data_IF_531223995106
#
_entry.id   IF_531223995106
#
_cell.length_a   1.000
_cell.length_b   1.000
_cell.length_c   1.000
_cell.angle_alpha   90.00
_cell.angle_beta   90.00
_cell.angle_gamma   90.00
#
_symmetry.space_group_name_H-M   'P 1'
#
loop_
_entity.id
_entity.type
_entity.pdbx_description
1 polymer ?
#
# COMPACT_ATOMS: atom_id res chain seq x y z
N UNK A 1 36.08 -16.47 -31.81
CA UNK A 1 35.43 -17.29 -30.88
C UNK A 1 34.05 -17.71 -30.98
N UNK A 2 34.03 -18.90 -31.00
CA UNK A 2 32.30 -19.44 -31.19
C UNK A 2 31.26 -18.86 -30.16
N UNK A 3 30.20 -18.42 -30.55
CA UNK A 3 29.41 -17.70 -29.58
C UNK A 3 28.91 -18.93 -28.52
N UNK A 4 28.65 -18.53 -26.99
CA UNK A 4 28.48 -19.62 -26.15
C UNK A 4 26.97 -20.16 -26.81
N UNK A 5 27.35 -21.70 -25.67
CA UNK A 5 26.17 -22.67 -26.06
C UNK A 5 24.83 -22.45 -25.56
N UNK A 6 24.11 -22.30 -26.16
CA UNK A 6 22.34 -21.90 -25.40
C UNK A 6 22.23 -23.44 -24.21
N UNK A 7 21.60 -22.60 -22.85
CA UNK A 7 21.33 -23.50 -21.94
C UNK A 7 20.37 -24.69 -21.69
N UNK A 8 20.25 -25.47 -21.64
CA UNK A 8 19.86 -26.43 -22.27
C UNK A 8 18.59 -26.37 -21.40
N UNK A 9 17.31 -26.90 -22.74
CA UNK A 9 15.64 -27.03 -22.29
C UNK A 9 15.91 -28.11 -21.55
N UNK A 10 14.94 -27.48 -20.36
CA UNK A 10 14.40 -28.72 -19.11
C UNK A 10 12.60 -28.70 -19.66
N UNK A 11 12.43 -30.44 -20.39
CA UNK A 11 10.45 -30.57 -20.49
C UNK A 11 10.14 -30.27 -19.62
N UNK A 12 8.82 -29.64 -19.78
CA UNK A 12 7.69 -29.01 -18.81
C UNK A 12 7.59 -30.13 -18.03
N UNK A 13 7.20 -30.03 -16.91
CA UNK A 13 6.72 -30.85 -16.04
C UNK A 13 5.39 -31.34 -16.38
N UNK A 14 5.20 -32.98 -15.55
CA UNK A 14 3.50 -33.50 -16.94
C UNK A 14 2.66 -32.58 -15.60
N UNK A 15 1.31 -32.35 -16.18
CA UNK A 15 0.36 -32.46 -15.75
C UNK A 15 -0.45 -33.05 -14.36
N UNK A 16 -0.33 -32.58 -13.29
CA UNK A 16 -0.91 -33.20 -11.90
C UNK A 16 0.17 -33.46 -10.87
N UNK A 17 1.49 -33.30 -10.92
CA UNK A 17 2.29 -33.34 -9.76
C UNK A 17 2.29 -32.09 -8.62
N UNK A 18 1.23 -31.18 -8.39
CA UNK A 18 0.82 -30.32 -7.13
C UNK A 18 -0.17 -31.27 -5.96
N UNK A 19 0.55 -31.66 -5.10
CA UNK A 19 0.19 -32.33 -4.16
C UNK A 19 -0.17 -30.76 -3.24
N UNK A 20 -1.49 -30.51 -2.68
CA UNK A 20 -1.83 -29.18 -1.91
C UNK A 20 -1.07 -29.13 -0.88
N UNK A 21 -0.63 -28.34 -0.77
CA UNK A 21 0.32 -27.54 0.25
C UNK A 21 0.97 -26.21 0.17
N UNK A 22 0.36 -24.96 0.10
CA UNK A 22 1.13 -23.79 -0.35
C UNK A 22 2.25 -23.18 -0.10
N UNK A 23 3.22 -23.62 -0.88
CA UNK A 23 4.48 -22.90 -0.99
C UNK A 23 4.37 -21.84 -2.25
N UNK A 24 4.86 -20.59 -2.25
CA UNK A 24 4.68 -19.62 -2.97
C UNK A 24 6.11 -20.65 -4.21
N UNK A 25 5.42 -20.26 -5.58
CA UNK A 25 6.46 -20.87 -7.02
C UNK A 25 8.23 -20.19 -6.87
N UNK A 26 8.33 -21.06 -7.11
CA UNK A 26 10.10 -20.44 -7.26
C UNK A 26 10.15 -19.43 -7.58
N UNK A 27 11.15 -18.53 -7.03
CA UNK A 27 11.78 -17.44 -7.83
C UNK A 27 11.84 -17.28 -9.36
N UNK A 28 11.42 -17.13 -10.13
CA UNK A 28 11.71 -17.05 -11.61
C UNK A 28 10.52 -17.64 -12.70
N UNK A 29 9.22 -17.81 -11.86
CA UNK A 29 8.86 -18.82 -12.89
C UNK A 29 7.32 -17.68 -13.54
N UNK A 30 7.39 -16.46 -13.39
CA UNK A 30 6.45 -15.44 -13.83
C UNK A 30 6.71 -15.15 -15.50
N UNK A 31 6.23 -15.38 -16.55
CA UNK A 31 6.32 -14.85 -17.51
C UNK A 31 6.64 -13.41 -17.49
N UNK A 32 7.13 -12.85 -18.35
CA UNK A 32 7.85 -11.63 -19.08
C UNK A 32 6.27 -11.14 -19.27
N UNK A 33 6.19 -9.32 -18.45
CA UNK A 33 5.45 -8.56 -18.69
C UNK A 33 4.85 -8.37 -20.58
N UNK A 34 4.50 -8.60 -20.83
CA UNK A 34 3.91 -8.68 -22.18
C UNK A 34 3.84 -7.09 -22.74
N UNK A 35 3.43 -5.99 -22.19
CA UNK A 35 2.83 -4.47 -21.98
C UNK A 35 1.23 -5.00 -22.36
N UNK A 36 0.88 -5.79 -22.67
CA UNK A 36 -0.98 -6.08 -23.13
C UNK A 36 -1.48 -5.03 -21.92
N UNK A 37 -1.63 -4.96 -20.77
CA UNK A 37 -2.29 -4.06 -19.49
C UNK A 37 -2.88 -4.82 -18.87
N UNK A 38 -2.63 -6.24 -18.85
CA UNK A 38 -2.82 -7.09 -17.99
C UNK A 38 -1.75 -7.69 -17.31
N UNK A 39 -1.45 -8.45 -16.01
CA UNK A 39 -1.17 -9.39 -15.56
C UNK A 39 -0.78 -10.69 -16.58
N UNK A 40 0.00 -11.22 -17.20
CA UNK A 40 0.08 -12.20 -17.64
C UNK A 40 -0.47 -13.62 -17.61
N UNK A 41 -0.72 -14.55 -18.07
CA UNK A 41 -1.45 -15.68 -18.01
C UNK A 41 -0.82 -16.28 -16.64
N UNK A 42 -2.11 -16.58 -15.60
CA UNK A 42 -1.47 -17.48 -14.66
C UNK A 42 -1.13 -16.22 -12.88
N UNK A 43 -1.01 -14.79 -13.70
CA UNK A 43 -0.82 -14.09 -12.40
C UNK A 43 -2.41 -13.43 -12.19
N UNK A 44 -2.27 -13.09 -10.55
CA UNK A 44 -3.58 -12.68 -10.18
C UNK A 44 -3.91 -11.37 -10.51
N UNK A 45 -4.93 -11.13 -10.94
CA UNK A 45 -5.53 -9.55 -11.98
C UNK A 45 -4.84 -8.37 -10.44
N UNK A 46 -5.00 -7.13 -11.20
CA UNK A 46 -5.12 -6.24 -10.64
C UNK A 46 -5.98 -5.86 -9.82
N UNK A 47 -5.72 -4.99 -8.08
CA UNK A 47 -6.53 -4.46 -7.08
C UNK A 47 -7.28 -3.09 -7.95
N UNK A 48 -8.85 -3.12 -7.93
CA UNK A 48 -9.85 -2.37 -8.34
C UNK A 48 -9.48 -1.03 -7.61
N UNK A 49 -9.38 0.17 -7.92
CA UNK A 49 -9.86 1.30 -7.36
C UNK A 49 -10.16 0.82 -6.16
N UNK A 50 -12.15 0.54 -6.02
CA UNK A 50 -12.39 0.20 -5.13
C UNK A 50 -12.49 -0.53 -3.78
N UNK A 51 -11.30 -1.71 -4.48
CA UNK A 51 -10.70 -2.59 -3.39
C UNK A 51 -9.58 -2.05 -2.61
N UNK A 52 -9.11 -1.15 -3.17
CA UNK A 52 -7.75 -0.79 -2.76
C UNK A 52 -8.76 0.39 -1.33
N UNK A 53 -9.76 1.08 -1.82
CA UNK A 53 -10.13 1.94 -1.05
C UNK A 53 -10.82 1.28 -0.02
N UNK A 54 -11.93 -0.01 -0.22
CA UNK A 54 -12.13 -0.83 0.77
C UNK A 54 -11.10 -1.07 2.29
N UNK A 55 -10.04 -1.37 1.96
CA UNK A 55 -9.12 -2.05 2.72
C UNK A 55 -8.90 -0.86 3.17
N UNK A 56 -8.47 0.20 2.91
CA UNK A 56 -7.88 1.30 3.31
C UNK A 56 -8.86 1.96 4.43
N UNK A 57 -10.20 1.96 4.10
CA UNK A 57 -11.39 2.61 5.29
C UNK A 57 -10.96 1.10 6.04
N UNK A 58 -11.06 0.08 6.01
CA UNK A 58 -10.96 -0.87 7.19
C UNK A 58 -9.83 -0.42 8.12
N UNK A 59 -8.72 0.05 7.50
CA UNK A 59 -7.57 0.16 8.43
C UNK A 59 -7.71 1.29 9.21
N UNK A 60 -8.17 2.50 8.46
CA UNK A 60 -8.66 3.93 9.27
C UNK A 60 -9.64 3.65 10.58
N UNK A 61 -10.51 2.38 10.28
CA UNK A 61 -11.41 2.17 11.46
C UNK A 61 -10.73 1.82 12.57
N UNK A 62 -9.62 0.85 12.44
CA UNK A 62 -8.77 0.08 13.09
C UNK A 62 -7.56 1.20 13.74
N UNK A 63 -7.44 2.21 12.96
CA UNK A 63 -6.45 2.99 13.58
C UNK A 63 -7.41 4.48 14.51
N UNK A 64 -8.89 4.35 14.32
CA UNK A 64 -9.19 5.36 15.20
C UNK A 64 -9.38 5.55 16.36
N UNK A 65 -9.43 4.18 17.35
CA UNK A 65 -9.03 3.87 18.38
C UNK A 65 -7.86 4.43 19.31
N UNK A 66 -6.77 4.11 18.17
CA UNK A 66 -5.21 4.60 18.36
C UNK A 66 -4.99 6.11 18.38
N UNK A 67 -5.63 6.51 17.51
CA UNK A 67 -5.81 8.37 17.32
C UNK A 67 -6.46 8.80 18.64
N UNK A 68 -7.46 8.43 18.95
CA UNK A 68 -8.55 8.23 20.08
C UNK A 68 -7.55 8.57 21.14
N UNK A 69 -7.00 7.92 21.92
CA UNK A 69 -6.46 7.39 22.61
C UNK A 69 -5.14 8.11 22.69
N UNK A 70 -4.55 8.38 22.02
CA UNK A 70 -2.97 9.41 21.89
C UNK A 70 -3.39 10.82 21.81
N UNK A 71 -4.76 11.01 20.92
CA UNK A 71 -5.38 12.54 21.29
C UNK A 71 -5.74 12.47 22.85
N UNK A 72 -6.12 11.91 23.63
CA UNK A 72 -6.79 12.15 24.66
C UNK A 72 -5.87 11.89 25.91
N UNK A 73 -4.49 11.33 25.46
CA UNK A 73 -3.01 11.35 26.43
C UNK A 73 -2.38 12.53 26.38
N UNK A 74 -2.64 12.95 25.22
CA UNK A 74 -1.18 13.78 24.62
C UNK A 74 -2.09 15.42 24.60
N UNK A 75 -3.53 15.54 24.68
CA UNK A 75 -4.32 16.75 25.08
C UNK A 75 -4.07 17.97 25.59
N UNK A 76 -2.98 17.56 27.09
CA UNK A 76 -2.59 19.16 27.57
C UNK A 76 -1.02 18.65 27.40
N UNK A 77 -0.46 18.06 26.28
CA UNK A 77 0.80 18.89 25.94
C UNK A 77 1.00 19.69 24.77
N UNK A 78 1.11 20.94 25.45
CA UNK A 78 0.99 22.38 25.16
C UNK A 78 2.28 23.00 24.02
N UNK A 79 3.28 21.90 24.28
CA UNK A 79 4.71 22.59 24.06
C UNK A 79 4.86 22.26 22.34
N UNK A 80 3.60 21.28 21.51
CA UNK A 80 3.58 21.27 19.92
C UNK A 80 2.46 21.22 19.78
N UNK A 81 1.76 22.56 19.46
CA UNK A 81 0.05 22.51 19.56
C UNK A 81 0.16 23.22 18.00
N UNK A 82 -0.63 22.67 16.81
CA UNK A 82 -1.23 22.90 15.84
C UNK A 82 -3.15 24.30 16.15
N UNK A 83 -3.24 25.08 16.22
CA UNK A 83 -4.16 25.42 15.82
C UNK A 83 -5.05 25.53 14.76
N UNK A 84 -6.47 25.23 14.52
CA UNK A 84 -6.90 25.65 14.08
C UNK A 84 -8.13 26.53 13.94
N UNK A 85 -8.19 27.41 13.05
CA UNK A 85 -9.30 28.58 13.61
C UNK A 85 -10.41 28.22 12.37
N UNK A 86 -11.19 27.72 13.11
CA UNK A 86 -12.88 27.46 12.46
C UNK A 86 -13.88 28.54 12.89
N UNK A 87 -14.24 29.30 11.64
CA UNK A 87 -15.47 30.14 11.87
C UNK A 87 -16.72 29.04 11.17
N UNK A 88 -17.31 29.20 12.54
CA UNK A 88 -18.76 28.80 12.13
C UNK A 88 -20.03 29.21 12.58
N UNK A 89 -20.91 30.05 11.68
CA UNK A 89 -21.72 30.71 12.66
C UNK A 89 -21.37 32.21 13.32
N UNK A 90 -20.29 32.65 12.68
CA UNK A 90 -20.17 33.64 13.67
C UNK A 90 -19.44 33.64 14.84
N UNK A 91 -18.90 32.35 15.18
CA UNK A 91 -18.44 32.05 16.11
C UNK A 91 -17.18 31.39 15.70
N UNK A 92 -15.71 32.31 16.83
CA UNK A 92 -14.28 31.66 16.34
C UNK A 92 -14.01 29.99 16.88
N UNK A 93 -14.03 29.13 16.54
CA UNK A 93 -13.69 27.86 17.60
C UNK A 93 -12.48 27.43 17.37
N UNK A 94 -11.92 27.40 18.22
CA UNK A 94 -9.86 27.49 17.89
C UNK A 94 -10.24 25.99 18.29
N UNK A 95 -9.40 25.06 17.66
CA UNK A 95 -8.71 23.72 17.57
C UNK A 95 -7.84 23.45 17.66
N UNK A 96 -7.42 22.74 19.18
CA UNK A 96 -5.80 22.64 19.32
C UNK A 96 -5.60 21.18 19.38
N UNK A 97 -4.74 20.57 18.37
CA UNK A 97 -4.36 19.16 18.22
C UNK A 97 -2.48 19.67 18.65
N UNK A 98 -2.42 18.34 19.48
CA UNK A 98 -1.14 18.00 19.29
C UNK A 98 -0.25 17.50 18.71
N UNK A 99 0.81 17.86 18.09
CA UNK A 99 1.56 17.76 17.34
C UNK A 99 2.16 16.08 17.32
N UNK A 100 2.40 16.25 18.75
CA UNK A 100 3.13 15.13 19.24
C UNK A 100 2.28 13.88 19.03
N UNK A 101 1.03 13.57 19.39
CA UNK A 101 -0.44 12.78 18.82
C UNK A 101 -0.37 12.58 17.45
N UNK A 102 -0.55 13.56 16.60
CA UNK A 102 0.19 13.43 15.12
C UNK A 102 1.07 12.78 14.74
N UNK A 103 2.02 13.03 15.16
CA UNK A 103 3.65 12.08 14.89
C UNK A 103 3.37 10.73 15.32
N UNK A 104 2.83 10.82 16.70
CA UNK A 104 3.01 9.19 17.00
C UNK A 104 2.29 8.29 16.15
N UNK A 105 0.79 8.84 15.84
CA UNK A 105 -0.40 8.13 14.62
C UNK A 105 0.47 7.76 13.75
N UNK A 106 0.76 8.95 12.79
CA UNK A 106 1.95 8.53 11.56
C UNK A 106 2.86 7.52 11.90
N UNK A 107 4.02 7.36 12.96
CA UNK A 107 4.40 6.72 13.28
C UNK A 107 4.00 5.37 13.21
N UNK A 108 3.34 5.46 14.08
CA UNK A 108 2.21 3.51 14.60
C UNK A 108 2.18 3.41 13.00
N UNK A 109 1.18 4.32 12.07
CA UNK A 109 0.92 3.93 10.54
C UNK A 109 2.00 3.01 9.83
N UNK A 110 2.94 4.03 9.81
CA UNK A 110 4.25 3.32 9.33
C UNK A 110 4.78 2.26 9.54
N UNK A 111 4.99 1.95 10.84
CA UNK A 111 5.60 1.00 11.67
C UNK A 111 4.57 -0.50 10.89
N UNK A 112 2.85 -0.07 11.44
CA UNK A 112 2.12 -0.95 10.95
C UNK A 112 2.24 -1.43 9.49
N UNK A 113 2.07 -0.07 8.39
CA UNK A 113 2.12 -0.52 6.88
C UNK A 113 3.78 -1.80 6.59
N UNK A 114 4.52 -0.92 6.95
CA UNK A 114 6.23 -1.43 6.77
C UNK A 114 5.99 -3.05 6.84
N UNK A 115 5.23 -3.08 8.20
CA UNK A 115 5.29 -4.16 9.10
C UNK A 115 4.70 -5.30 8.00
N UNK A 116 3.57 -5.06 7.76
CA UNK A 116 2.59 -6.14 7.64
C UNK A 116 2.46 -6.12 5.81
N UNK A 117 2.89 -5.01 5.58
CA UNK A 117 3.09 -4.92 4.13
C UNK A 117 4.22 -5.82 3.45
N UNK A 118 5.87 -5.18 4.10
CA UNK A 118 7.18 -5.74 4.08
C UNK A 118 7.19 -7.51 4.05
N UNK A 119 6.11 -8.08 5.29
CA UNK A 119 5.96 -9.59 5.60
C UNK A 119 5.64 -10.32 4.57
N UNK A 120 5.51 -11.93 4.44
CA UNK A 120 5.65 -12.56 3.76
C UNK A 120 4.07 -12.49 3.11
N UNK A 121 3.06 -11.89 3.63
CA UNK A 121 1.70 -11.83 3.21
C UNK A 121 1.48 -10.95 2.32
N UNK A 122 2.25 -9.62 2.54
CA UNK A 122 2.32 -8.39 1.74
C UNK A 122 1.05 -7.45 1.70
N UNK A 123 0.23 -8.02 2.86
CA UNK A 123 -1.01 -7.36 3.16
C UNK A 123 -0.88 -6.33 4.31
N UNK A 124 -1.93 -5.27 4.62
CA UNK A 124 -2.61 -4.91 6.03
C UNK A 124 -3.85 -5.58 6.22
N UNK A 125 -4.17 -5.27 8.21
CA UNK A 125 -5.32 -6.20 7.76
C UNK A 125 -6.65 -5.84 7.22
N UNK A 126 -6.36 -4.71 6.69
CA UNK A 126 -7.83 -4.06 5.76
C UNK A 126 -7.96 -4.98 4.12
N UNK A 127 -6.27 -4.72 3.84
CA UNK A 127 -5.86 -5.61 2.19
C UNK A 127 -6.37 -7.17 2.68
N UNK A 128 -6.46 -7.51 3.74
CA UNK A 128 -6.53 -8.45 3.97
C UNK A 128 -7.80 -9.27 4.07
N UNK A 129 -8.67 -7.95 4.72
CA UNK A 129 -10.20 -8.46 4.57
C UNK A 129 -11.16 -8.52 2.89
N UNK A 130 -10.54 -7.47 2.34
CA UNK A 130 -11.20 -7.16 0.78
C UNK A 130 -10.26 -8.20 0.06
N UNK A 131 -8.92 -9.08 0.18
CA UNK A 131 -8.63 -10.21 -0.71
C UNK A 131 -7.93 -9.49 -1.54
N UNK A 132 -6.52 -7.86 -1.07
CA UNK A 132 -5.62 -7.81 -2.12
C UNK A 132 -4.08 -8.05 -1.45
N UNK A 133 -3.49 -8.19 -2.13
CA UNK A 133 -1.63 -8.05 -1.77
C UNK A 133 -1.29 -7.01 -2.50
N UNK A 134 -0.02 -6.24 -1.85
CA UNK A 134 1.08 -5.81 -2.90
C UNK A 134 2.38 -6.49 -2.86
N UNK A 135 2.88 -6.15 -3.82
CA UNK A 135 3.98 -6.89 -4.67
C UNK A 135 4.87 -6.20 -5.04
N UNK A 136 6.12 -6.69 -5.59
CA UNK A 136 6.71 -5.80 -6.29
C UNK A 136 6.31 -5.84 -7.99
N UNK A 137 6.66 -4.72 -8.03
CA UNK A 137 6.08 -4.23 -9.57
C UNK A 137 6.51 -5.33 -11.24
N UNK A 138 8.17 -5.93 -11.02
CA UNK A 138 8.87 -6.63 -12.19
C UNK A 138 8.66 -7.92 -11.78
N UNK A 139 8.67 -8.71 -10.25
CA UNK A 139 8.70 -9.94 -10.04
C UNK A 139 7.31 -10.52 -9.55
N UNK A 140 6.65 -10.10 -8.83
CA UNK A 140 5.84 -10.26 -8.52
C UNK A 140 5.32 -10.84 -7.09
N UNK A 141 7.08 -10.73 -6.53
CA UNK A 141 7.70 -11.58 -5.55
C UNK A 141 6.88 -10.44 -3.84
N UNK A 142 7.32 -10.66 -2.62
CA UNK A 142 6.92 -10.16 -2.10
C UNK A 142 7.73 -9.11 -1.78
N UNK A 143 7.14 -7.77 -1.03
CA UNK A 143 7.45 -6.50 -1.32
C UNK A 143 9.53 -6.35 -0.36
N UNK A 144 8.96 -6.78 0.56
CA UNK A 144 10.12 -6.71 1.56
C UNK A 144 9.96 -5.82 2.37
N UNK A 145 10.84 -5.33 3.53
CA UNK A 145 10.57 -3.95 4.31
C UNK A 145 10.92 -2.35 3.85
N UNK A 146 12.34 -2.82 3.20
CA UNK A 146 12.90 -1.75 2.51
C UNK A 146 11.91 -1.06 1.37
N UNK A 147 11.25 -1.30 0.64
CA UNK A 147 10.21 -0.92 -0.13
C UNK A 147 8.73 -0.59 0.16
N UNK A 148 8.58 -1.46 1.67
CA UNK A 148 7.75 -1.05 2.06
C UNK A 148 7.59 -0.22 2.67
N UNK A 149 8.51 0.41 3.73
CA UNK A 149 8.96 1.18 4.19
C UNK A 149 8.92 2.92 3.52
N UNK A 150 9.74 2.66 2.09
CA UNK A 150 9.62 3.49 1.13
C UNK A 150 8.38 3.82 0.56
N UNK A 151 7.47 3.08 0.65
CA UNK A 151 5.94 2.96 0.20
C UNK A 151 5.27 3.36 0.94
N UNK A 152 5.74 3.75 2.23
CA UNK A 152 4.60 4.20 3.55
C UNK A 152 5.04 5.48 3.60
N UNK A 153 6.25 6.02 3.74
CA UNK A 153 7.42 7.27 3.90
C UNK A 153 6.90 8.40 2.67
N UNK A 154 6.69 7.38 1.50
CA UNK A 154 5.87 8.86 0.06
C UNK A 154 4.43 8.89 0.53
N UNK A 155 3.42 7.61 0.71
CA UNK A 155 2.40 8.09 1.21
C UNK A 155 2.00 9.12 2.19
N UNK A 156 3.33 8.81 3.70
CA UNK A 156 2.91 9.80 4.38
C UNK A 156 3.18 11.48 4.33
N UNK A 157 4.57 11.48 3.07
CA UNK A 157 4.46 12.66 2.94
C UNK A 157 3.12 13.47 1.97
N UNK A 158 2.50 13.11 1.14
CA UNK A 158 1.51 12.88 0.47
C UNK A 158 0.64 13.22 1.44
N UNK A 159 0.28 12.50 2.41
CA UNK A 159 -0.98 12.73 3.07
C UNK A 159 -0.32 14.45 3.75
N UNK A 160 0.81 14.52 4.60
CA UNK A 160 1.15 15.63 5.33
C UNK A 160 1.17 16.84 4.27
N UNK A 161 1.50 16.58 3.18
CA UNK A 161 1.64 17.92 2.33
C UNK A 161 -0.03 18.27 2.28
N UNK A 162 -0.47 17.20 1.96
CA UNK A 162 -2.29 17.23 1.56
C UNK A 162 -2.85 18.16 2.50
N UNK A 163 -2.79 17.81 3.78
CA UNK A 163 -3.11 18.20 4.91
C UNK A 163 -2.62 20.06 5.25
N UNK A 164 -1.26 20.24 4.38
CA UNK A 164 -1.02 21.47 4.84
C UNK A 164 -1.37 22.84 3.94
N UNK A 165 -2.55 22.30 2.50
CA UNK A 165 -2.51 23.28 1.30
C UNK A 165 -3.83 22.85 1.19
N UNK A 166 -4.80 23.44 0.79
CA UNK A 166 -6.09 23.13 -0.04
C UNK A 166 -5.32 22.28 -1.60
N UNK A 167 -4.28 22.97 -2.32
CA UNK A 167 -3.87 23.10 -3.22
C UNK A 167 -3.03 21.45 -3.47
N UNK A 168 -2.16 21.50 -2.37
CA UNK A 168 -1.37 19.80 -2.10
C UNK A 168 -2.21 18.87 -1.02
N UNK A 169 -3.27 19.19 -0.95
CA UNK A 169 -4.94 18.35 -0.88
C UNK A 169 -5.20 17.82 -2.30
N UNK A 170 -4.95 18.14 -3.24
CA UNK A 170 -5.03 17.86 -4.57
C UNK A 170 -4.09 16.72 -4.68
N UNK A 171 -2.58 17.37 -4.86
CA UNK A 171 -2.17 15.86 -4.82
C UNK A 171 -2.38 14.97 -4.64
N UNK A 172 -2.45 14.80 -3.13
CA UNK A 172 -3.06 13.64 -2.17
C UNK A 172 -4.44 12.67 -3.08
N UNK A 173 -5.36 13.29 -3.44
CA UNK A 173 -6.74 12.89 -4.03
C UNK A 173 -5.85 12.80 -5.04
N UNK A 174 -4.80 13.07 -6.20
CA UNK A 174 -4.72 12.84 -7.56
C UNK A 174 -3.85 11.20 -6.74
N UNK A 175 -3.16 11.15 -6.34
CA UNK A 175 -2.69 10.23 -5.79
C UNK A 175 -3.42 8.79 -5.45
N UNK A 176 -4.27 9.08 -4.98
CA UNK A 176 -5.44 8.08 -4.65
C UNK A 176 -6.67 8.14 -5.66
N UNK A 177 -6.76 8.78 -6.66
CA UNK A 177 -7.41 8.64 -7.75
C UNK A 177 -6.59 7.66 -8.86
N UNK A 178 -5.42 8.14 -8.93
CA UNK A 178 -4.60 7.61 -9.96
C UNK A 178 -4.82 6.39 -10.60
N UNK A 179 -5.07 5.32 -9.59
CA UNK A 179 -5.73 3.95 -10.38
C UNK A 179 -6.74 4.21 -10.88
N UNK A 180 -7.53 4.61 -11.09
CA UNK A 180 -8.89 4.90 -12.32
C UNK A 180 -8.26 4.89 -13.54
N UNK A 181 -7.20 5.51 -13.98
CA UNK A 181 -6.30 5.64 -15.62
C UNK A 181 -5.31 5.10 -15.49
N UNK A 182 -4.88 4.62 -14.90
CA UNK A 182 -3.52 3.90 -14.50
C UNK A 182 -3.67 2.58 -15.12
N UNK A 183 -2.78 1.96 -16.36
CA UNK A 183 -2.84 0.88 -17.30
C UNK A 183 -2.61 -0.89 -15.84
N UNK A 184 -1.38 -0.23 -14.96
CA UNK A 184 -1.31 -1.36 -13.63
C UNK A 184 -2.46 -1.09 -12.42
N UNK A 185 -3.09 -0.09 -12.26
CA UNK A 185 -3.43 0.71 -11.59
C UNK A 185 -3.11 0.79 -10.05
N UNK A 186 -1.77 1.33 -10.32
CA UNK A 186 -1.06 2.09 -9.59
C UNK A 186 -1.31 3.63 -8.98
N UNK A 187 -1.35 3.40 -7.77
CA UNK A 187 -0.90 4.83 -7.37
C UNK A 187 0.49 6.01 -7.16
N UNK A 188 0.55 6.76 -7.40
CA UNK A 188 1.88 7.59 -7.80
C UNK A 188 3.31 6.89 -6.55
N UNK A 189 2.91 7.09 -5.08
CA UNK A 189 3.33 5.98 -4.56
C UNK A 189 3.71 4.62 -4.43
N UNK A 190 2.68 3.89 -5.13
CA UNK A 190 3.02 2.40 -5.96
C UNK A 190 4.25 2.22 -7.26
N UNK A 191 4.14 3.37 -7.42
CA UNK A 191 5.07 3.82 -8.68
C UNK A 191 6.93 4.04 -8.45
N UNK A 192 6.52 4.82 -7.54
CA UNK A 192 7.81 5.38 -6.49
C UNK A 192 8.41 4.35 -5.82
N UNK A 193 7.49 3.72 -5.54
CA UNK A 193 8.13 2.88 -4.86
C UNK A 193 8.49 0.76 -5.28
N UNK A 194 7.67 1.57 -6.69
CA UNK A 194 7.91 -0.14 -7.69
C UNK A 194 7.21 -0.93 -7.49
N UNK A 195 6.34 -1.00 -6.74
CA UNK A 195 5.13 -1.89 -6.61
C UNK A 195 4.05 -1.94 -7.22
N UNK A 196 3.34 -2.84 -7.04
CA UNK A 196 1.40 -3.42 -7.62
C UNK A 196 0.72 -4.11 -6.82
N UNK A 197 -0.31 -3.79 -6.80
CA UNK A 197 -1.71 -4.16 -5.72
C UNK A 197 -1.97 -5.27 -6.57
N UNK A 198 -2.13 -6.70 -6.12
CA UNK A 198 -3.23 -7.73 -6.64
C UNK A 198 -3.94 -8.39 -5.99
N UNK A 199 -5.22 -8.71 -6.54
CA UNK A 199 -5.93 -9.61 -5.86
C UNK A 199 -5.77 -10.91 -5.10
N UNK A 200 -5.90 -11.37 -4.44
CA UNK A 200 -5.55 -12.53 -3.62
C UNK A 200 -6.99 -13.60 -4.11
N UNK A 201 -6.48 -14.54 -5.01
CA UNK A 201 -7.84 -15.40 -5.34
C UNK A 201 -7.52 -16.27 -4.06
N UNK A 202 -9.31 -16.22 -3.52
CA UNK A 202 -9.32 -17.21 -2.53
C UNK A 202 -9.40 -18.68 -3.50
N UNK A 203 -8.36 -19.10 -3.62
CA UNK A 203 -8.75 -20.91 -3.47
C UNK A 203 -9.77 -21.07 -2.81
N UNK A 204 -11.45 -21.40 -3.13
CA UNK A 204 -11.93 -21.94 -2.12
C UNK A 204 -11.87 -23.74 -2.25
#
# INVERSE_FOLDING_TARGET
MPPPAAPPSYPPPPPGSYPGGGYPPPQGQYPPFDGSGGPGPGVAPYATWGTRLGGYLIDVVIFIPVFVILAILFRHTHALSVHFNMRNNGTQQRRTFSLLSIILTGVADLVYVTVLCGGRRGQTVGMMAVGIRVVQDATYDVVGYGRALGRGLVEQVFRLLGSATFILGVVWLLDMLFPLWDKKRQTLHDKIAKTVVLRVRNVA
#
